data_IF_114499410087
#
_entry.id   IF_114499410087
#
_cell.length_a   1.000
_cell.length_b   1.000
_cell.length_c   1.000
_cell.angle_alpha   90.00
_cell.angle_beta   90.00
_cell.angle_gamma   90.00
#
_symmetry.space_group_name_H-M   'P 1'
#
loop_
_entity.id
_entity.type
_entity.pdbx_description
1 polymer ?
#
# COMPACT_ATOMS: atom_id res chain seq x y z
N UNK A 1 36.63 67.85 -0.46
CA UNK A 1 37.15 65.83 -0.31
C UNK A 1 37.22 65.46 0.78
N UNK A 2 36.28 64.69 1.46
CA UNK A 2 36.24 64.13 2.96
C UNK A 2 36.47 62.42 1.86
N UNK A 3 36.95 62.00 2.67
CA UNK A 3 36.59 60.16 2.52
C UNK A 3 35.67 59.49 3.03
N UNK A 4 34.49 58.68 2.62
CA UNK A 4 34.03 58.35 3.24
C UNK A 4 34.21 56.67 3.85
N UNK A 5 34.47 56.23 4.49
CA UNK A 5 35.04 54.87 5.66
C UNK A 5 33.48 54.32 5.57
N UNK A 6 33.31 52.86 4.86
CA UNK A 6 32.27 52.24 4.95
C UNK A 6 33.13 50.98 5.80
N UNK A 7 32.14 50.30 6.89
CA UNK A 7 32.55 50.00 7.72
C UNK A 7 31.71 48.23 6.90
N UNK A 8 32.59 47.77 6.96
CA UNK A 8 32.43 46.26 6.17
C UNK A 8 32.19 44.79 7.84
N UNK A 9 30.83 45.15 8.30
CA UNK A 9 30.48 44.26 9.45
C UNK A 9 30.35 42.67 8.89
N UNK A 10 31.82 41.88 8.75
CA UNK A 10 31.49 40.45 8.72
C UNK A 10 30.81 39.77 9.48
N UNK A 11 29.54 38.83 9.11
CA UNK A 11 28.91 38.09 10.00
C UNK A 11 29.17 36.16 9.59
N UNK A 12 29.67 36.03 11.26
CA UNK A 12 30.28 34.85 10.96
C UNK A 12 28.98 34.05 11.25
N UNK A 13 29.04 33.21 10.13
CA UNK A 13 27.57 31.99 10.19
C UNK A 13 28.44 30.57 10.78
N UNK A 14 28.09 30.78 12.03
CA UNK A 14 28.66 29.30 12.69
C UNK A 14 27.65 28.40 12.20
N UNK A 15 28.23 27.82 11.19
CA UNK A 15 27.17 26.49 10.79
C UNK A 15 27.56 25.44 11.86
N UNK A 16 26.70 25.46 12.50
CA UNK A 16 26.41 24.44 13.75
C UNK A 16 26.54 22.81 12.77
N UNK A 17 27.42 22.21 12.82
CA UNK A 17 27.38 21.00 12.54
C UNK A 17 26.55 20.16 13.54
N UNK A 18 25.15 19.84 13.97
CA UNK A 18 24.33 19.05 13.45
C UNK A 18 24.93 17.57 13.83
N UNK A 19 25.66 16.96 14.86
CA UNK A 19 26.06 15.60 14.55
C UNK A 19 24.44 14.71 14.34
N UNK A 20 24.16 14.18 13.60
CA UNK A 20 23.21 13.43 13.44
C UNK A 20 23.93 11.64 14.21
N UNK A 21 22.47 11.71 15.47
CA UNK A 21 22.73 10.45 15.94
C UNK A 21 22.91 9.28 14.91
N UNK A 22 23.68 7.99 15.44
CA UNK A 22 23.70 7.06 14.25
C UNK A 22 22.13 6.26 14.59
N UNK A 23 21.24 6.03 13.79
CA UNK A 23 20.04 5.44 14.37
C UNK A 23 20.53 3.92 14.69
N UNK A 24 20.29 2.96 15.72
CA UNK A 24 20.48 1.95 15.74
C UNK A 24 19.88 0.50 14.77
N UNK A 25 20.64 -0.37 14.70
CA UNK A 25 20.81 -1.30 14.21
C UNK A 25 19.19 -1.76 14.45
N UNK A 26 17.97 -1.87 13.44
CA UNK A 26 17.37 -3.17 13.33
C UNK A 26 17.80 -4.28 14.14
N UNK A 27 16.79 -5.28 15.44
CA UNK A 27 17.08 -6.59 15.64
C UNK A 27 17.17 -7.32 13.92
N UNK A 28 18.16 -8.27 14.16
CA UNK A 28 18.43 -8.96 13.08
C UNK A 28 18.44 -10.33 13.80
N UNK A 29 17.60 -11.40 12.57
CA UNK A 29 17.73 -13.07 12.73
C UNK A 29 19.42 -13.47 12.33
N UNK A 30 19.86 -14.76 12.15
CA UNK A 30 21.08 -15.40 11.86
C UNK A 30 21.22 -14.75 10.47
N UNK A 31 19.84 -14.64 9.57
CA UNK A 31 19.53 -14.57 7.82
C UNK A 31 19.92 -13.15 7.94
N UNK A 32 19.66 -11.95 8.40
CA UNK A 32 19.46 -10.54 8.45
C UNK A 32 18.49 -10.32 8.14
N UNK A 33 17.42 -10.94 8.51
CA UNK A 33 15.50 -10.24 8.36
C UNK A 33 15.19 -10.02 9.83
N UNK A 34 15.00 -8.72 9.69
CA UNK A 34 14.04 -8.29 11.17
C UNK A 34 13.68 -8.98 12.22
N UNK A 35 13.36 -9.52 12.85
CA UNK A 35 12.45 -10.23 13.95
C UNK A 35 11.41 -9.39 14.69
N UNK A 36 11.52 -8.12 15.17
CA UNK A 36 10.15 -7.02 15.83
C UNK A 36 10.50 -7.27 17.15
N UNK A 37 11.63 -8.26 17.35
CA UNK A 37 11.57 -8.55 18.73
C UNK A 37 11.75 -7.38 20.11
N UNK A 38 12.38 -6.12 19.49
CA UNK A 38 12.67 -4.81 20.41
C UNK A 38 10.70 -4.32 20.22
N UNK A 39 10.48 -4.03 19.03
CA UNK A 39 9.30 -3.94 19.04
C UNK A 39 8.05 -4.37 19.91
N UNK A 40 8.28 -6.01 20.16
CA UNK A 40 7.16 -6.54 20.65
C UNK A 40 7.35 -6.00 22.35
N UNK A 41 8.42 -6.54 22.77
CA UNK A 41 9.11 -5.80 23.75
C UNK A 41 8.69 -4.79 24.67
N UNK A 42 9.11 -3.47 23.76
CA UNK A 42 8.39 -2.33 23.82
C UNK A 42 6.66 -2.00 23.86
N UNK A 43 6.09 -2.67 23.32
CA UNK A 43 4.43 -2.99 23.35
C UNK A 43 4.38 -3.84 24.26
N UNK A 44 4.74 -4.70 25.12
CA UNK A 44 4.74 -5.93 26.14
C UNK A 44 4.89 -5.01 27.19
N UNK A 45 5.59 -4.10 27.39
CA UNK A 45 6.45 -3.31 28.56
C UNK A 45 5.51 -2.60 29.33
N UNK A 46 4.75 -2.08 28.36
CA UNK A 46 3.33 -1.30 28.49
C UNK A 46 2.09 -2.06 29.45
N UNK A 47 1.85 -1.20 30.16
CA UNK A 47 1.02 -2.43 31.38
C UNK A 47 -0.73 -2.33 29.74
N UNK A 48 -0.57 -1.56 29.30
CA UNK A 48 -2.16 -2.20 28.45
C UNK A 48 -1.50 -2.87 27.34
N UNK A 49 -0.54 -3.17 26.95
CA UNK A 49 0.05 -3.41 25.92
C UNK A 49 0.16 -4.78 25.72
N UNK A 50 0.19 -6.09 24.32
CA UNK A 50 0.00 -6.94 24.72
C UNK A 50 0.16 -7.60 22.86
N UNK A 51 1.49 -8.55 22.99
CA UNK A 51 1.39 -9.31 21.44
C UNK A 51 1.23 -10.62 21.67
N UNK A 52 0.61 -11.28 21.53
CA UNK A 52 0.62 -12.78 21.35
C UNK A 52 1.84 -13.55 21.23
N UNK A 53 2.33 -14.50 21.94
CA UNK A 53 3.38 -15.03 21.99
C UNK A 53 3.93 -16.15 21.23
N UNK A 54 2.62 -16.23 20.63
CA UNK A 54 2.88 -17.31 19.66
C UNK A 54 3.36 -16.52 18.02
N UNK A 55 3.05 -14.99 18.10
CA UNK A 55 3.28 -14.58 17.18
C UNK A 55 4.95 -13.64 16.62
N UNK A 56 5.10 -14.03 15.38
CA UNK A 56 5.81 -13.57 14.48
C UNK A 56 6.65 -12.91 13.26
N UNK A 57 7.12 -11.58 13.36
CA UNK A 57 7.69 -11.17 12.41
C UNK A 57 9.11 -11.64 11.72
N UNK A 58 8.79 -11.74 10.40
CA UNK A 58 10.13 -12.48 9.87
C UNK A 58 9.38 -12.60 8.36
N UNK A 59 10.62 -13.55 7.32
CA UNK A 59 10.15 -14.51 6.33
C UNK A 59 9.33 -15.23 6.27
N UNK A 60 8.60 -15.61 5.35
CA UNK A 60 7.52 -16.58 5.34
C UNK A 60 8.86 -17.95 5.10
N UNK A 61 9.82 -18.13 4.38
CA UNK A 61 11.04 -19.04 4.16
C UNK A 61 11.82 -18.26 4.91
N UNK A 62 12.73 -18.12 6.24
CA UNK A 62 13.62 -17.88 6.87
C UNK A 62 14.65 -18.05 5.99
N UNK A 63 15.43 -16.45 6.14
CA UNK A 63 16.74 -16.58 5.22
C UNK A 63 16.50 -16.26 3.34
N UNK A 64 15.32 -16.36 2.72
CA UNK A 64 15.19 -16.47 2.31
C UNK A 64 14.80 -15.02 1.57
N UNK A 65 15.66 -13.96 0.73
CA UNK A 65 15.71 -12.67 0.82
C UNK A 65 14.37 -12.23 -0.62
N UNK A 66 13.88 -13.57 -1.04
CA UNK A 66 12.76 -13.12 -2.35
C UNK A 66 11.37 -13.77 -1.44
N UNK A 67 11.41 -14.30 -0.24
CA UNK A 67 9.76 -14.81 0.13
C UNK A 67 9.70 -13.32 1.36
N UNK A 68 8.36 -13.07 1.31
CA UNK A 68 7.70 -12.05 1.69
C UNK A 68 7.91 -12.10 3.10
N UNK A 69 8.10 -10.97 3.45
CA UNK A 69 8.52 -10.48 5.17
C UNK A 69 6.99 -9.96 5.48
N UNK A 70 6.43 -10.58 6.72
CA UNK A 70 5.10 -9.97 7.11
C UNK A 70 5.10 -10.79 8.59
N UNK A 71 4.21 -11.56 8.89
CA UNK A 71 3.50 -11.36 10.52
C UNK A 71 2.94 -13.05 10.80
N UNK A 72 3.25 -13.94 11.48
CA UNK A 72 3.15 -15.29 11.24
C UNK A 72 3.28 -15.68 12.66
N UNK A 73 2.47 -17.07 12.95
CA UNK A 73 2.05 -17.55 14.15
C UNK A 73 3.73 -18.42 14.08
N UNK A 74 4.82 -18.37 14.85
CA UNK A 74 5.80 -19.04 14.65
C UNK A 74 5.43 -20.68 14.57
N UNK A 75 6.42 -21.46 14.02
CA UNK A 75 6.93 -22.91 13.89
C UNK A 75 7.26 -23.44 14.76
N UNK A 76 7.80 -22.95 15.85
CA UNK A 76 8.45 -23.37 16.83
C UNK A 76 7.77 -24.59 17.67
N UNK A 77 8.39 -25.93 18.01
CA UNK A 77 8.18 -27.34 18.14
C UNK A 77 7.17 -26.37 19.71
N UNK A 78 6.10 -26.96 19.86
CA UNK A 78 5.14 -26.03 20.85
C UNK A 78 4.48 -25.00 20.96
N UNK A 79 4.77 -24.53 19.66
CA UNK A 79 3.79 -23.20 20.20
C UNK A 79 2.26 -23.34 19.95
N UNK A 80 1.54 -22.67 20.75
CA UNK A 80 0.17 -23.05 20.20
C UNK A 80 -0.90 -21.86 19.61
N UNK A 81 -1.42 -22.80 18.61
CA UNK A 81 -2.45 -21.79 17.39
C UNK A 81 -3.33 -20.30 18.26
N UNK A 82 -3.27 -19.61 17.58
CA UNK A 82 -3.90 -18.34 18.19
C UNK A 82 -5.26 -18.25 17.80
N UNK A 83 -6.34 -18.59 18.63
CA UNK A 83 -7.47 -19.29 18.68
C UNK A 83 -8.31 -18.11 18.26
N UNK A 84 -9.98 -18.60 17.60
CA UNK A 84 -10.70 -17.79 17.15
C UNK A 84 -11.08 -16.13 18.15
N UNK A 85 -11.50 -15.09 17.82
CA UNK A 85 -11.51 -14.12 18.99
C UNK A 85 -10.48 -13.67 19.95
N UNK A 86 -9.13 -14.57 20.04
CA UNK A 86 -8.17 -14.30 20.52
C UNK A 86 -7.41 -12.95 20.16
N UNK A 87 -6.60 -12.31 21.04
CA UNK A 87 -5.94 -10.75 20.61
C UNK A 87 -4.67 -11.23 20.15
N UNK A 88 -4.64 -10.61 18.91
CA UNK A 88 -3.18 -10.59 18.25
C UNK A 88 -2.02 -10.07 18.52
N UNK A 89 -3.07 -8.57 18.71
CA UNK A 89 -2.21 -7.60 19.55
C UNK A 89 -3.08 -6.61 20.23
N UNK A 90 -2.50 -6.08 21.27
CA UNK A 90 -3.15 -4.53 21.77
C UNK A 90 -2.23 -3.43 21.49
N UNK A 91 -2.36 -2.44 21.03
CA UNK A 91 -1.37 -1.75 20.94
C UNK A 91 -1.97 -0.22 21.81
N UNK A 92 -0.92 0.22 22.84
CA UNK A 92 -1.58 1.28 23.86
C UNK A 92 -1.89 2.84 22.51
N UNK A 93 -2.56 3.16 23.40
CA UNK A 93 -2.38 5.00 22.32
C UNK A 93 -1.30 5.57 22.58
N UNK A 94 -0.83 5.63 23.48
CA UNK A 94 1.00 5.88 23.65
C UNK A 94 2.21 5.62 22.72
N UNK A 95 1.99 4.34 22.09
CA UNK A 95 2.27 4.04 21.25
C UNK A 95 2.32 3.86 19.72
N UNK A 96 1.09 4.81 19.45
CA UNK A 96 0.39 5.19 18.07
C UNK A 96 0.81 6.71 17.72
N UNK A 97 0.87 6.57 16.41
CA UNK A 97 1.55 7.66 16.12
C UNK A 97 0.36 8.01 15.02
N UNK A 98 -0.54 9.35 15.48
CA UNK A 98 -1.40 9.80 14.59
C UNK A 98 -1.88 10.93 14.72
N UNK A 99 -3.46 11.81 14.76
CA UNK A 99 -3.49 12.84 14.59
C UNK A 99 -3.46 13.76 16.18
N UNK A 100 -3.42 12.63 17.02
CA UNK A 100 -3.16 13.35 18.64
C UNK A 100 -4.88 13.58 19.22
N UNK A 101 -5.13 14.88 19.80
CA UNK A 101 -6.49 14.84 20.35
C UNK A 101 -7.77 15.22 19.07
N UNK A 102 -6.85 15.58 17.81
CA UNK A 102 -7.65 15.68 16.95
C UNK A 102 -8.60 14.19 16.11
N UNK A 103 -7.59 13.26 16.96
CA UNK A 103 -8.56 11.64 16.35
C UNK A 103 -10.22 11.70 16.32
N UNK A 104 -10.47 11.15 15.56
CA UNK A 104 -11.83 11.07 15.24
C UNK A 104 -12.02 9.68 14.77
N UNK A 105 -12.76 8.27 15.36
CA UNK A 105 -12.64 7.03 14.86
C UNK A 105 -13.64 6.80 13.25
N UNK A 106 -14.50 7.53 12.97
CA UNK A 106 -15.29 7.87 11.98
C UNK A 106 -14.29 8.66 10.76
N UNK A 107 -13.48 9.27 11.13
CA UNK A 107 -13.17 10.11 9.89
C UNK A 107 -12.01 9.02 9.03
N UNK A 108 -12.47 8.88 8.15
CA UNK A 108 -11.67 7.81 7.35
C UNK A 108 -10.96 8.52 6.14
N UNK A 109 -10.32 10.04 6.14
CA UNK A 109 -10.01 11.28 5.23
C UNK A 109 -8.61 11.30 5.72
N UNK A 110 -7.90 11.44 5.02
CA UNK A 110 -6.10 12.14 4.62
C UNK A 110 -6.25 12.69 5.91
N UNK A 111 -5.46 12.10 6.88
CA UNK A 111 -5.29 13.78 8.19
C UNK A 111 -4.02 14.09 8.02
N UNK A 112 -3.89 15.27 7.48
CA UNK A 112 -2.39 16.00 7.43
C UNK A 112 -2.06 16.47 8.83
N UNK A 113 -2.58 15.99 10.49
CA UNK A 113 -1.65 15.88 11.11
C UNK A 113 -0.83 14.68 11.54
N UNK A 114 -1.97 13.39 11.56
CA UNK A 114 -0.73 12.34 11.16
C UNK A 114 0.50 12.52 10.91
N UNK A 115 0.34 12.62 8.76
CA UNK A 115 1.73 12.70 8.47
C UNK A 115 2.66 14.22 9.18
N UNK A 116 1.99 15.22 9.63
CA UNK A 116 3.42 16.13 10.40
C UNK A 116 3.72 15.62 11.43
N UNK A 117 2.65 14.35 12.36
CA UNK A 117 3.37 13.82 13.69
C UNK A 117 4.29 12.60 13.30
N UNK A 118 3.99 11.95 12.47
CA UNK A 118 4.80 11.32 12.17
C UNK A 118 6.23 11.40 11.09
N UNK A 119 6.38 12.86 10.21
CA UNK A 119 7.47 13.15 9.90
C UNK A 119 8.18 13.74 10.75
N UNK A 120 7.93 14.08 12.21
CA UNK A 120 8.46 15.04 12.98
C UNK A 120 8.95 13.67 14.17
N UNK A 121 8.32 12.34 14.21
CA UNK A 121 8.83 10.99 14.90
C UNK A 121 9.92 10.66 14.20
N UNK A 122 10.04 10.31 12.55
CA UNK A 122 10.93 10.42 12.09
C UNK A 122 12.19 10.73 12.37
N UNK A 123 12.13 12.09 12.06
CA UNK A 123 13.08 12.94 12.08
C UNK A 123 14.09 12.91 13.60
N UNK A 124 13.20 12.48 14.79
CA UNK A 124 14.10 12.40 16.19
C UNK A 124 14.91 11.48 15.76
N UNK A 125 14.21 10.46 15.19
CA UNK A 125 14.90 8.65 15.02
C UNK A 125 14.99 8.00 16.10
N UNK A 126 15.95 8.04 16.69
CA UNK A 126 16.15 6.96 18.18
C UNK A 126 15.48 7.40 19.67
N UNK A 127 15.82 9.53 19.23
CA UNK A 127 14.90 9.79 20.19
C UNK A 127 13.88 10.23 20.21
N UNK A 128 13.20 9.50 18.98
CA UNK A 128 11.67 9.27 19.53
C UNK A 128 11.09 8.28 20.61
N UNK A 129 10.13 8.80 21.12
CA UNK A 129 9.29 8.02 22.76
C UNK A 129 9.13 6.65 21.46
N UNK A 130 9.03 6.57 20.37
CA UNK A 130 7.93 5.48 19.28
C UNK A 130 9.18 4.89 18.98
N UNK A 131 11.10 5.04 19.85
CA UNK A 131 11.72 4.47 18.59
C UNK A 131 12.04 3.23 17.85
N UNK A 132 11.67 2.20 18.90
CA UNK A 132 11.27 0.92 17.90
C UNK A 132 10.58 0.82 16.78
N UNK A 133 9.30 1.77 16.84
CA UNK A 133 8.93 1.73 15.77
C UNK A 133 9.16 2.29 14.76
N UNK A 134 9.59 3.94 14.95
CA UNK A 134 10.86 4.52 14.06
C UNK A 134 11.92 4.03 13.39
N UNK A 135 12.32 2.89 14.06
CA UNK A 135 13.24 2.42 13.06
C UNK A 135 13.11 1.53 12.29
N UNK A 136 12.23 0.63 12.65
CA UNK A 136 11.02 -0.37 11.62
C UNK A 136 10.88 0.62 10.74
N UNK A 137 10.02 1.56 10.58
CA UNK A 137 9.58 2.49 9.43
C UNK A 137 10.43 3.04 8.76
N UNK A 138 11.48 3.59 9.30
CA UNK A 138 13.06 4.42 8.64
C UNK A 138 14.52 2.87 8.15
N UNK A 139 13.64 1.77 8.02
CA UNK A 139 14.06 0.44 7.12
C UNK A 139 13.46 0.37 6.06
N UNK A 140 12.21 0.99 6.14
CA UNK A 140 11.45 0.37 5.06
C UNK A 140 12.00 1.15 3.59
N UNK A 141 11.53 0.62 2.25
CA UNK A 141 12.39 0.58 1.14
C UNK A 141 11.68 1.85 0.65
N UNK A 142 12.14 3.04 0.15
CA UNK A 142 11.37 3.99 -0.38
C UNK A 142 11.20 3.35 -1.81
N UNK A 143 10.06 4.17 -2.86
CA UNK A 143 9.93 4.31 -4.18
C UNK A 143 8.88 3.00 -4.57
N UNK A 144 8.30 2.54 -3.84
CA UNK A 144 7.63 1.62 -3.93
C UNK A 144 6.47 1.90 -4.71
N UNK A 145 5.78 2.76 -4.63
CA UNK A 145 4.36 3.35 -4.96
C UNK A 145 4.60 4.41 -6.35
N UNK A 146 3.87 4.12 -7.30
CA UNK A 146 3.85 4.56 -8.32
C UNK A 146 4.25 6.13 -8.20
N UNK A 147 3.50 6.70 -7.53
CA UNK A 147 3.55 8.69 -6.87
C UNK A 147 5.30 8.78 -6.59
N UNK A 148 5.89 7.21 -6.22
CA UNK A 148 7.37 8.00 -5.83
C UNK A 148 8.51 7.90 -6.77
N UNK A 149 7.77 7.07 -7.77
CA UNK A 149 8.67 6.80 -8.97
C UNK A 149 9.58 7.69 -9.54
N UNK A 150 10.81 7.90 -10.38
CA UNK A 150 11.44 8.69 -11.20
C UNK A 150 10.52 8.64 -12.51
N UNK A 151 10.76 10.23 -12.90
CA UNK A 151 9.86 11.09 -14.07
C UNK A 151 10.26 10.11 -15.05
N UNK A 152 11.36 8.89 -15.20
CA UNK A 152 10.84 8.13 -16.77
C UNK A 152 10.09 6.80 -16.08
N UNK A 153 10.46 6.32 -15.20
CA UNK A 153 8.71 5.41 -14.53
C UNK A 153 8.13 6.09 -14.90
N UNK A 154 7.23 7.26 -14.29
CA UNK A 154 6.04 7.99 -13.83
C UNK A 154 5.62 7.83 -15.68
N UNK A 155 6.32 8.25 -16.36
CA UNK A 155 6.15 8.47 -17.93
C UNK A 155 5.84 7.33 -18.61
N UNK A 156 6.69 6.24 -18.72
CA UNK A 156 6.23 4.80 -19.09
C UNK A 156 4.85 4.46 -18.36
N UNK A 157 4.83 4.52 -17.55
CA UNK A 157 3.72 4.28 -16.64
C UNK A 157 2.08 4.85 -17.06
N UNK A 158 2.19 6.20 -17.22
CA UNK A 158 1.22 6.71 -17.85
C UNK A 158 1.46 6.20 -19.55
N UNK A 159 1.42 5.82 -20.11
CA UNK A 159 2.07 5.17 -21.47
C UNK A 159 1.63 4.11 -21.72
N UNK A 160 1.47 3.62 -20.91
CA UNK A 160 1.13 2.26 -20.48
C UNK A 160 -0.41 2.04 -19.98
N UNK A 161 -0.88 2.94 -19.60
CA UNK A 161 -2.13 3.57 -19.33
C UNK A 161 -2.98 4.27 -20.33
N UNK A 162 -2.18 4.53 -21.33
CA UNK A 162 -2.32 5.94 -22.72
C UNK A 162 -3.12 6.94 -21.85
N UNK A 163 -2.54 7.42 -21.21
CA UNK A 163 -1.99 8.49 -20.21
C UNK A 163 -3.74 8.80 -19.58
N UNK A 164 -4.63 7.97 -19.02
CA UNK A 164 -5.95 8.11 -18.40
C UNK A 164 -6.55 7.26 -19.19
N UNK A 165 -6.96 6.54 -19.94
CA UNK A 165 -7.90 6.11 -20.68
C UNK A 165 -8.05 4.67 -19.85
N UNK A 166 -6.99 4.09 -19.08
CA UNK A 166 -6.88 2.69 -18.39
C UNK A 166 -6.12 2.78 -16.80
N UNK A 167 -6.67 2.68 -15.94
CA UNK A 167 -6.94 2.51 -14.60
C UNK A 167 -5.37 2.09 -13.64
N UNK A 168 -4.48 2.80 -12.85
CA UNK A 168 -4.93 3.53 -11.88
C UNK A 168 -5.18 4.99 -12.58
N UNK A 169 -6.09 5.76 -12.50
CA UNK A 169 -6.20 7.10 -13.12
C UNK A 169 -5.07 8.38 -12.47
N UNK A 170 -4.64 9.20 -13.64
CA UNK A 170 -3.58 9.66 -13.01
C UNK A 170 -3.50 10.79 -12.15
N UNK A 171 -4.94 11.09 -11.90
CA UNK A 171 -5.36 11.89 -10.54
C UNK A 171 -5.13 11.02 -9.50
N UNK A 172 -5.13 9.83 -9.22
CA UNK A 172 -4.93 8.86 -7.88
C UNK A 172 -3.12 8.79 -7.45
N UNK A 173 -2.07 8.79 -8.79
CA UNK A 173 -0.85 8.44 -8.42
C UNK A 173 -0.29 9.77 -8.93
N UNK A 174 -0.44 10.73 -9.88
CA UNK A 174 1.03 11.57 -10.55
C UNK A 174 0.56 12.70 -9.57
N UNK A 175 -0.22 13.41 -9.56
CA UNK A 175 -0.59 14.66 -8.76
C UNK A 175 -0.93 14.28 -7.17
N UNK A 176 -1.18 13.16 -6.75
CA UNK A 176 -1.64 12.88 -5.46
C UNK A 176 -1.30 13.25 -4.03
N UNK A 177 0.14 13.65 -4.37
CA UNK A 177 0.95 14.21 -3.38
C UNK A 177 1.17 15.40 -3.44
N UNK A 178 0.93 16.17 -4.81
CA UNK A 178 0.74 17.40 -4.94
C UNK A 178 -0.68 17.78 -4.47
N UNK A 179 -1.04 17.34 -4.53
CA UNK A 179 -2.88 17.47 -3.99
C UNK A 179 -3.09 17.73 -2.82
N UNK A 180 -3.20 16.07 -2.15
CA UNK A 180 -3.22 16.29 -1.01
C UNK A 180 -2.35 16.79 -0.02
N UNK A 181 -0.97 16.94 -0.39
CA UNK A 181 -0.10 17.14 0.94
C UNK A 181 0.54 18.48 -0.10
N UNK A 182 0.51 18.94 -0.82
CA UNK A 182 1.35 20.04 -0.80
C UNK A 182 0.38 21.16 -0.65
N UNK A 183 -1.03 20.81 -2.06
CA UNK A 183 -1.77 22.24 -1.52
C UNK A 183 -2.73 22.19 -0.10
N UNK A 184 -3.31 20.46 -0.03
CA UNK A 184 -4.05 20.09 0.72
C UNK A 184 -3.77 20.45 2.46
N UNK A 185 -2.95 20.00 2.63
CA UNK A 185 -2.24 20.22 3.82
C UNK A 185 -0.94 21.34 3.89
N UNK A 186 -0.62 22.29 2.46
CA UNK A 186 0.35 23.51 3.05
C UNK A 186 1.35 22.54 3.33
N UNK A 187 1.89 21.35 2.80
CA UNK A 187 3.35 20.66 2.69
C UNK A 187 4.13 21.44 2.58
N UNK A 188 5.45 20.92 2.85
CA UNK A 188 6.87 21.31 2.46
C UNK A 188 7.21 20.42 1.20
N UNK A 189 7.47 20.75 -0.28
CA UNK A 189 7.80 19.88 -1.31
C UNK A 189 9.30 19.89 -1.34
N UNK A 190 10.06 20.67 -0.46
CA UNK A 190 11.22 20.74 -0.26
C UNK A 190 11.81 19.79 1.33
N UNK A 191 10.91 19.06 1.82
CA UNK A 191 11.10 18.61 3.21
C UNK A 191 10.84 16.81 2.67
N UNK A 192 11.93 16.14 2.60
CA UNK A 192 12.17 14.84 2.03
C UNK A 192 11.43 13.74 2.89
N UNK A 193 11.86 13.99 4.50
CA UNK A 193 11.23 12.82 5.42
C UNK A 193 9.68 13.63 5.35
N UNK A 194 8.78 14.68 5.28
CA UNK A 194 6.93 14.79 4.93
C UNK A 194 7.02 13.89 4.26
N UNK A 195 7.82 14.24 2.71
CA UNK A 195 7.69 13.18 1.81
C UNK A 195 7.64 11.44 2.21
N UNK A 196 8.32 11.42 2.65
CA UNK A 196 8.54 9.94 3.55
C UNK A 196 7.69 9.76 3.82
N UNK A 197 7.13 10.16 5.26
CA UNK A 197 6.06 10.54 6.17
C UNK A 197 4.61 10.11 5.18
N UNK A 198 4.57 10.99 3.96
CA UNK A 198 3.09 10.46 3.31
C UNK A 198 2.89 9.32 2.89
N UNK A 199 4.13 8.64 2.35
CA UNK A 199 4.06 7.52 1.21
C UNK A 199 3.53 6.72 2.35
N UNK A 200 4.22 6.29 3.57
CA UNK A 200 4.37 5.68 4.50
C UNK A 200 3.22 5.64 5.17
N UNK A 201 2.52 6.65 5.47
CA UNK A 201 0.83 7.09 6.11
C UNK A 201 -0.02 6.26 4.96
N UNK A 202 0.29 6.78 3.20
CA UNK A 202 -0.92 5.85 2.75
C UNK A 202 -0.75 4.74 2.39
N UNK A 203 0.25 4.33 2.63
CA UNK A 203 0.85 2.75 2.42
C UNK A 203 0.51 1.74 3.56
N UNK A 204 0.41 2.39 5.16
CA UNK A 204 0.13 1.04 6.50
C UNK A 204 -0.86 1.84 7.33
N UNK A 205 -1.30 2.89 7.20
CA UNK A 205 -2.35 3.51 8.01
C UNK A 205 -3.13 3.11 8.62
N UNK A 206 -3.78 2.97 9.57
CA UNK A 206 -5.27 2.29 9.46
C UNK A 206 -6.01 3.66 10.09
N UNK A 207 -6.57 4.23 8.36
CA UNK A 207 -7.49 5.32 8.80
C UNK A 207 -7.28 6.98 8.90
N UNK A 208 -6.17 7.12 9.66
CA UNK A 208 -5.36 8.23 10.25
C UNK A 208 -4.50 7.69 11.52
N UNK A 209 -4.04 6.34 11.74
CA UNK A 209 -2.71 5.52 12.64
C UNK A 209 -2.05 4.62 12.03
N UNK A 210 -0.68 5.16 12.40
CA UNK A 210 0.12 4.38 12.19
C UNK A 210 0.43 3.22 13.63
N UNK A 211 -0.28 1.92 13.40
CA UNK A 211 -0.04 1.25 14.17
C UNK A 211 1.36 0.37 14.32
N UNK A 212 1.61 0.07 15.00
CA UNK A 212 2.65 -1.01 15.00
C UNK A 212 2.37 -2.51 15.05
N UNK A 213 2.99 -3.64 14.56
CA UNK A 213 2.67 -4.83 14.64
C UNK A 213 1.01 -5.13 13.60
N UNK A 214 0.23 -4.04 13.24
CA UNK A 214 -0.85 -4.34 12.44
C UNK A 214 -0.26 -4.33 11.15
N UNK A 215 0.40 -2.67 10.45
CA UNK A 215 1.02 -2.72 9.39
C UNK A 215 2.16 -3.62 8.89
N UNK A 216 2.22 -4.94 9.30
CA UNK A 216 3.29 -5.56 9.59
C UNK A 216 2.65 -6.91 8.87
N UNK A 217 1.02 -6.83 8.78
CA UNK A 217 0.29 -7.64 8.55
C UNK A 217 0.27 -7.60 7.30
N UNK A 218 0.30 -8.83 5.79
CA UNK A 218 0.39 -8.52 4.40
C UNK A 218 -1.19 -8.53 4.54
N UNK A 219 -1.74 -7.94 3.09
CA UNK A 219 -2.86 -7.96 2.56
C UNK A 219 -3.21 -9.20 1.67
N UNK A 220 -4.57 -9.72 2.19
CA UNK A 220 -5.02 -10.55 1.23
C UNK A 220 -6.38 -10.74 0.69
N UNK A 221 -7.20 -10.83 -0.20
CA UNK A 221 -8.43 -10.36 -0.38
C UNK A 221 -9.19 -12.37 -0.54
N UNK A 222 -8.19 -13.17 -0.63
CA UNK A 222 -8.76 -14.71 -0.35
C UNK A 222 -9.24 -14.88 0.99
N UNK A 223 -10.73 -15.03 0.67
CA UNK A 223 -11.54 -15.09 1.72
C UNK A 223 -11.33 -16.34 3.36
N UNK A 224 -10.12 -17.31 2.61
CA UNK A 224 -9.59 -18.43 2.78
C UNK A 224 -8.51 -18.15 3.90
N UNK A 225 -7.53 -17.06 3.13
CA UNK A 225 -6.36 -16.94 4.24
C UNK A 225 -6.86 -15.74 4.71
N UNK A 226 -7.48 -14.46 4.73
CA UNK A 226 -7.78 -13.79 5.87
C UNK A 226 -8.34 -14.50 7.43
N UNK A 227 -7.87 -13.77 8.63
CA UNK A 227 -7.65 -14.32 9.43
C UNK A 227 -7.45 -13.30 10.98
N UNK A 228 -8.26 -12.22 10.32
CA UNK A 228 -7.99 -10.89 11.06
C UNK A 228 -8.88 -9.62 11.29
N UNK A 229 -9.34 -9.49 12.44
CA UNK A 229 -10.24 -7.85 12.69
C UNK A 229 -9.69 -7.27 13.12
N UNK A 230 -9.92 -5.62 12.90
CA UNK A 230 -9.17 -4.69 13.64
C UNK A 230 -9.83 -4.22 14.18
N UNK A 231 -9.81 -3.49 15.63
CA UNK A 231 -10.66 -2.46 16.33
C UNK A 231 -10.15 -1.21 16.87
N UNK A 232 -10.24 -0.76 15.87
CA UNK A 232 -9.43 1.26 16.01
C UNK A 232 -10.49 1.47 17.33
N UNK A 233 -9.42 2.82 18.64
CA UNK A 233 -9.82 3.61 19.16
C UNK A 233 -11.05 3.62 19.10
N UNK A 234 -12.18 3.67 19.88
CA UNK A 234 -13.29 4.53 20.30
C UNK A 234 -12.87 6.19 20.60
N UNK A 235 -11.82 6.62 21.02
CA UNK A 235 -11.26 7.88 21.15
C UNK A 235 -9.75 7.94 21.53
N UNK A 236 -9.49 9.65 21.77
CA UNK A 236 -7.88 9.64 22.46
C UNK A 236 -8.27 8.62 23.52
N UNK A 237 -6.48 8.42 23.99
CA UNK A 237 -6.13 7.40 25.11
C UNK A 237 -6.63 5.37 25.12
N UNK A 238 -7.69 5.11 24.00
CA UNK A 238 -7.86 3.30 24.27
C UNK A 238 -7.04 3.00 22.99
N UNK A 239 -6.75 2.01 23.33
CA UNK A 239 -6.28 0.96 22.73
C UNK A 239 -6.76 0.20 21.39
N UNK A 240 -5.56 0.44 20.26
CA UNK A 240 -6.06 -0.63 19.45
C UNK A 240 -6.27 -1.92 19.74
N UNK A 241 -6.98 -2.83 19.26
CA UNK A 241 -7.37 -3.92 19.08
C UNK A 241 -6.82 -4.71 17.65
N UNK A 242 -6.16 -5.91 17.31
CA UNK A 242 -6.23 -6.45 16.36
C UNK A 242 -6.64 -8.16 16.74
N UNK A 243 -7.33 -8.57 15.96
CA UNK A 243 -7.77 -9.79 16.79
C UNK A 243 -7.75 -11.45 15.43
N UNK A 244 -7.78 -12.04 16.07
CA UNK A 244 -8.34 -13.31 14.97
C UNK A 244 -9.57 -13.61 14.60
N UNK A 245 -10.14 -14.01 13.80
CA UNK A 245 -11.12 -13.58 13.35
C UNK A 245 -11.35 -15.84 12.71
N UNK A 246 -10.39 -16.09 12.86
CA UNK A 246 -10.52 -17.62 12.69
C UNK A 246 -9.56 -18.36 13.60
N UNK A 247 -9.15 -19.48 13.49
CA UNK A 247 -7.74 -20.24 14.72
C UNK A 247 -6.88 -20.15 13.55
N UNK A 248 -5.45 -19.41 14.17
CA UNK A 248 -4.43 -19.56 13.31
C UNK A 248 -3.48 -20.35 13.56
N UNK A 249 -3.07 -21.40 12.45
CA UNK A 249 -2.06 -22.60 13.26
C UNK A 249 -0.65 -22.29 12.97
N UNK A 250 0.42 -22.76 13.73
CA UNK A 250 1.72 -22.59 13.63
C UNK A 250 2.20 -22.28 12.20
N UNK A 251 2.91 -22.22 11.71
CA UNK A 251 3.44 -21.13 10.60
C UNK A 251 2.43 -20.53 9.16
N UNK A 252 1.27 -20.41 9.91
CA UNK A 252 0.17 -19.92 9.26
C UNK A 252 0.72 -18.11 8.74
N UNK A 253 0.34 -17.45 7.94
CA UNK A 253 0.81 -16.13 7.97
C UNK A 253 -0.87 -15.28 8.45
N UNK A 254 -0.45 -14.19 8.96
CA UNK A 254 -1.67 -13.44 9.62
C UNK A 254 -1.99 -12.37 8.62
N UNK A 255 -2.83 -12.51 8.06
CA UNK A 255 -3.59 -11.75 6.69
C UNK A 255 -4.65 -10.60 7.40
N UNK A 256 -4.40 -9.47 6.95
CA UNK A 256 -5.00 -8.58 7.18
C UNK A 256 -6.01 -8.01 5.29
N UNK A 257 -7.14 -7.77 5.48
CA UNK A 257 -7.41 -6.91 3.81
C UNK A 257 -7.02 -5.33 4.60
N UNK A 258 -6.90 -4.96 3.19
CA UNK A 258 -6.67 -3.21 2.89
C UNK A 258 -7.85 -2.40 2.50
N UNK A 259 -8.01 -3.14 1.52
CA UNK A 259 -9.63 -3.02 0.50
C UNK A 259 -11.04 -3.44 1.03
N UNK A 260 -11.11 -5.00 1.91
CA UNK A 260 -11.84 -5.54 2.53
C UNK A 260 -12.13 -5.15 4.33
N UNK A 261 -13.07 -4.37 4.66
CA UNK A 261 -13.54 -4.22 5.82
C UNK A 261 -14.37 -5.88 6.64
N UNK A 262 -13.61 -6.31 7.36
CA UNK A 262 -13.94 -7.56 8.00
C UNK A 262 -14.33 -6.98 9.40
N UNK A 263 -15.18 -6.66 10.23
CA UNK A 263 -16.86 -7.58 9.92
C UNK A 263 -18.03 -6.18 9.82
N UNK A 264 -16.94 -4.91 9.22
CA UNK A 264 -17.80 -3.27 9.34
C UNK A 264 -19.17 -3.39 8.54
N UNK A 265 -19.14 -4.72 7.93
CA UNK A 265 -20.99 -4.50 6.90
C UNK A 265 -21.44 -6.22 6.85
N UNK A 266 -22.12 -6.28 6.63
CA UNK A 266 -23.18 -7.50 5.87
C UNK A 266 -22.88 -8.23 4.64
N UNK A 267 -21.10 -7.70 4.14
CA UNK A 267 -20.75 -7.73 2.95
C UNK A 267 -20.63 -9.58 3.29
N UNK A 268 -21.17 -9.87 1.65
CA UNK A 268 -20.84 -11.32 1.36
C UNK A 268 -19.62 -11.75 0.93
N UNK A 269 -18.38 -11.94 1.73
CA UNK A 269 -16.84 -11.84 1.81
C UNK A 269 -16.76 -12.91 0.83
N UNK A 270 -17.01 -14.06 0.66
CA UNK A 270 -17.28 -14.62 -0.39
C UNK A 270 -17.06 -14.01 -2.14
N UNK A 271 -17.68 -12.71 -1.71
CA UNK A 271 -18.07 -11.91 -3.02
C UNK A 271 -16.35 -11.19 -2.66
N UNK A 272 -16.02 -10.19 -4.30
CA UNK A 272 -15.55 -9.17 -3.91
C UNK A 272 -16.11 -7.85 -3.62
N UNK A 273 -17.10 -7.97 -3.33
CA UNK A 273 -18.36 -6.97 -2.43
C UNK A 273 -17.34 -6.31 -1.48
N UNK A 274 -16.62 -5.16 -1.61
CA UNK A 274 -16.14 -4.81 -0.37
C UNK A 274 -16.30 -2.99 -0.04
N UNK A 275 -16.89 -3.02 1.27
CA UNK A 275 -17.14 -1.99 1.98
C UNK A 275 -15.97 -0.63 1.61
N UNK A 276 -14.89 -1.02 1.30
CA UNK A 276 -13.73 0.34 1.18
C UNK A 276 -13.52 -0.17 -0.72
N UNK A 277 -14.09 0.61 -1.29
CA UNK A 277 -13.83 0.84 -2.46
C UNK A 277 -12.78 0.67 -3.58
N UNK A 278 -12.02 0.48 -3.38
CA UNK A 278 -10.36 0.94 -3.74
C UNK A 278 -10.04 -0.66 -4.51
N UNK A 279 -10.26 -0.66 -6.18
CA UNK A 279 -10.39 -1.87 -6.66
C UNK A 279 -8.34 -1.91 -6.76
N UNK A 280 -8.27 -2.87 -7.18
CA UNK A 280 -6.88 -3.55 -7.83
C UNK A 280 -5.42 -2.50 -7.98
N UNK A 281 -6.40 -1.24 -9.21
CA UNK A 281 -5.71 -0.10 -9.65
C UNK A 281 -4.98 0.29 -8.19
N UNK A 282 -6.00 1.21 -7.55
CA UNK A 282 -5.81 1.79 -6.38
C UNK A 282 -4.89 1.18 -5.32
N UNK A 283 -5.28 -0.33 -5.00
CA UNK A 283 -4.03 -0.79 -4.07
C UNK A 283 -2.68 -0.79 -5.34
N UNK A 284 -2.05 -0.91 -6.38
CA UNK A 284 -1.16 -0.91 -7.19
C UNK A 284 -0.42 0.62 -6.64
N UNK A 285 -1.64 1.88 -7.16
CA UNK A 285 -1.37 3.39 -6.40
C UNK A 285 -0.54 3.61 -5.39
N UNK A 286 -1.66 3.26 -3.93
CA UNK A 286 -1.14 3.31 -2.83
C UNK A 286 -0.68 2.44 -2.04
N UNK A 287 -0.56 1.34 -2.52
CA UNK A 287 0.27 0.56 -1.54
C UNK A 287 1.82 0.02 -2.70
N UNK A 288 1.74 -0.08 -3.65
CA UNK A 288 2.76 -0.49 -4.80
C UNK A 288 3.01 -2.06 -4.84
N UNK A 289 1.89 -2.72 -5.04
CA UNK A 289 1.90 -3.92 -5.12
C UNK A 289 0.65 -4.55 -6.08
N UNK A 290 0.56 -5.55 -6.68
CA UNK A 290 -0.73 -5.89 -7.05
C UNK A 290 -1.27 -7.11 -6.50
N UNK A 291 -2.57 -7.15 -5.94
CA UNK A 291 -3.45 -8.11 -5.35
C UNK A 291 -3.08 -9.28 -5.96
N UNK A 292 -3.12 -10.49 -5.14
CA UNK A 292 -3.13 -11.92 -5.50
C UNK A 292 -4.94 -11.91 -5.77
N UNK A 293 -5.50 -12.87 -6.58
CA UNK A 293 -6.84 -12.83 -6.73
C UNK A 293 -7.37 -13.36 -5.35
N UNK A 294 -8.46 -13.30 -5.27
CA UNK A 294 -9.33 -12.15 -5.87
C UNK A 294 -9.52 -10.54 -6.05
N UNK A 295 -9.55 -10.28 -7.18
CA UNK A 295 -8.95 -9.17 -7.45
C UNK A 295 -10.63 -7.91 -8.42
N UNK A 296 -10.59 -6.71 -7.72
CA UNK A 296 -11.38 -6.36 -8.11
C UNK A 296 -11.12 -4.88 -9.20
N UNK A 297 -11.50 -5.06 -10.40
CA UNK A 297 -11.44 -4.09 -11.59
C UNK A 297 -12.53 -3.26 -12.07
N UNK A 298 -12.47 -2.02 -12.23
CA UNK A 298 -12.96 -1.11 -12.26
C UNK A 298 -12.31 -0.17 -13.95
N UNK A 299 -12.87 -0.05 -14.87
CA UNK A 299 -13.12 1.02 -16.11
C UNK A 299 -13.70 1.69 -16.41
N UNK A 300 -13.27 2.52 -16.91
CA UNK A 300 -14.34 4.22 -17.16
C UNK A 300 -14.30 4.10 -19.10
N UNK A 301 -15.07 3.49 -19.39
CA UNK A 301 -15.02 3.21 -20.88
C UNK A 301 -15.84 4.42 -21.98
N UNK A 302 -16.90 5.48 -21.23
CA UNK A 302 -17.37 6.07 -22.13
C UNK A 302 -16.02 7.64 -21.57
N UNK A 303 -15.98 8.80 -23.13
CA UNK A 303 -15.62 10.08 -22.97
C UNK A 303 -16.34 10.89 -22.36
N UNK A 304 -17.81 11.13 -22.41
CA UNK A 304 -18.47 11.69 -22.11
C UNK A 304 -19.25 11.99 -20.61
N UNK A 305 -19.52 13.08 -20.23
CA UNK A 305 -20.23 12.56 -18.68
C UNK A 305 -21.56 12.52 -18.16
N UNK A 306 -21.91 11.60 -19.05
CA UNK A 306 -23.51 11.24 -19.23
C UNK A 306 -23.32 9.86 -18.58
N UNK A 307 -23.61 9.88 -17.26
CA UNK A 307 -24.05 8.44 -16.74
C UNK A 307 -23.03 7.69 -17.50
N UNK A 308 -21.82 7.31 -17.37
CA UNK A 308 -21.34 6.39 -18.06
C UNK A 308 -21.40 5.05 -17.15
N UNK A 309 -21.79 3.75 -17.77
CA UNK A 309 -21.47 2.95 -16.94
C UNK A 309 -20.58 2.14 -16.98
N UNK A 310 -19.69 2.28 -15.43
CA UNK A 310 -18.56 1.32 -15.33
C UNK A 310 -18.64 0.07 -15.23
N UNK A 311 -17.08 -0.15 -16.18
CA UNK A 311 -17.00 -1.63 -16.33
C UNK A 311 -16.29 -2.30 -14.62
N UNK A 312 -17.51 -2.81 -13.98
CA UNK A 312 -17.06 -3.47 -12.40
C UNK A 312 -17.17 -4.75 -12.53
N UNK A 313 -16.13 -5.51 -12.62
CA UNK A 313 -15.69 -6.98 -12.17
C UNK A 313 -14.59 -7.31 -11.24
N UNK A 314 -14.93 -8.39 -10.80
CA UNK A 314 -14.33 -9.06 -9.99
C UNK A 314 -13.80 -10.66 -10.70
N UNK A 315 -12.39 -10.25 -10.67
CA UNK A 315 -11.64 -11.38 -11.23
C UNK A 315 -11.37 -12.31 -10.32
N UNK A 316 -11.53 -13.66 -10.18
CA UNK A 316 -11.32 -15.06 -9.16
C UNK A 316 -10.65 -16.23 -9.56
N UNK A 317 -10.86 -17.16 -8.82
CA UNK A 317 -9.95 -18.46 -9.15
C UNK A 317 -11.18 -19.51 -8.72
N UNK A 318 -11.28 -20.53 -9.24
CA UNK A 318 -12.42 -21.27 -9.13
C UNK A 318 -11.22 -22.43 -8.46
N UNK A 319 -11.62 -23.78 -7.96
CA UNK A 319 -11.47 -25.03 -7.38
C UNK A 319 -10.83 -25.51 -8.58
N UNK A 320 -9.19 -25.77 -8.94
CA UNK A 320 -8.79 -25.92 -10.69
C UNK A 320 -8.00 -25.07 -10.74
N UNK A 321 -8.26 -24.01 -10.56
CA UNK A 321 -7.05 -22.59 -11.12
C UNK A 321 -7.72 -22.17 -12.31
N UNK A 322 -9.11 -22.20 -12.80
CA UNK A 322 -9.91 -21.84 -13.42
C UNK A 322 -10.32 -20.02 -13.34
N UNK A 323 -9.87 -19.12 -14.23
CA UNK A 323 -10.99 -18.08 -13.74
C UNK A 323 -11.95 -17.94 -13.96
N UNK A 324 -12.72 -16.76 -13.36
CA UNK A 324 -14.20 -16.60 -13.44
C UNK A 324 -14.06 -14.98 -12.72
N UNK A 325 -15.17 -14.44 -13.71
CA UNK A 325 -15.70 -13.13 -13.79
C UNK A 325 -16.80 -13.18 -13.21
N UNK A 326 -16.84 -12.02 -12.20
CA UNK A 326 -18.09 -11.76 -11.02
C UNK A 326 -18.41 -10.12 -11.65
N UNK A 327 -19.57 -10.40 -12.38
CA UNK A 327 -20.13 -9.22 -12.69
C UNK A 327 -20.37 -7.74 -11.60
N UNK A 328 -20.44 -6.75 -11.34
CA UNK A 328 -21.00 -6.11 -10.70
C UNK A 328 -22.74 -5.91 -10.97
N UNK A 329 -23.74 -5.43 -10.02
CA UNK A 329 -25.38 -5.67 -10.91
C UNK A 329 -25.64 -4.22 -12.07
N UNK A 330 -24.45 -3.30 -11.84
CA UNK A 330 -24.66 -2.17 -13.06
C UNK A 330 -23.38 -2.07 -14.12
N UNK A 331 -22.20 -3.57 -13.78
CA UNK A 331 -20.95 -2.69 -14.78
C UNK A 331 -20.80 -3.94 -15.73
N UNK A 332 -22.01 -4.43 -16.31
CA UNK A 332 -21.66 -5.21 -17.60
C UNK A 332 -21.36 -4.37 -18.71
N UNK A 333 -21.06 -4.89 -19.48
CA UNK A 333 -20.07 -4.58 -21.06
C UNK A 333 -20.96 -4.06 -21.73
N UNK A 334 -21.33 -2.92 -22.34
CA UNK A 334 -22.11 -2.86 -23.47
C UNK A 334 -21.49 -3.28 -24.93
N UNK A 335 -21.80 -2.98 -26.08
CA UNK A 335 -21.00 -2.81 -27.52
C UNK A 335 -19.71 -1.45 -27.39
N UNK A 336 -20.29 -0.90 -26.72
CA UNK A 336 -19.21 0.42 -26.71
C UNK A 336 -17.94 0.04 -25.60
N UNK A 337 -18.35 -0.53 -24.57
CA UNK A 337 -17.75 -1.51 -23.98
C UNK A 337 -16.27 -2.00 -24.03
N UNK A 338 -16.91 -2.97 -24.67
CA UNK A 338 -15.86 -3.83 -25.83
C UNK A 338 -15.35 -3.73 -26.69
N UNK A 339 -15.67 -2.78 -27.56
CA UNK A 339 -15.14 -1.58 -28.47
C UNK A 339 -13.33 -1.25 -27.61
N UNK A 340 -14.08 -0.34 -26.76
CA UNK A 340 -13.12 0.03 -26.16
C UNK A 340 -12.03 -0.89 -25.07
N UNK A 341 -12.38 -2.23 -24.38
CA UNK A 341 -11.71 -3.12 -24.03
C UNK A 341 -11.08 -3.90 -25.16
N UNK A 342 -11.58 -4.07 -26.41
CA UNK A 342 -10.44 -4.87 -27.63
C UNK A 342 -9.88 -3.60 -27.67
N UNK A 343 -9.94 -2.84 -28.38
CA UNK A 343 -8.97 -1.28 -28.45
C UNK A 343 -7.86 -1.47 -27.51
N UNK A 344 -7.81 -1.25 -26.42
CA UNK A 344 -6.73 -1.39 -25.21
C UNK A 344 -6.10 -2.73 -25.29
N UNK A 345 -6.64 -3.99 -25.01
CA UNK A 345 -6.05 -5.12 -25.41
C UNK A 345 -5.28 -5.28 -26.54
N UNK A 346 -5.66 -4.99 -27.61
CA UNK A 346 -4.73 -4.80 -28.56
C UNK A 346 -3.31 -4.04 -28.73
N UNK A 347 -3.78 -2.87 -28.42
CA UNK A 347 -2.89 -1.72 -27.29
C UNK A 347 -1.73 -2.53 -27.02
N UNK A 348 -2.08 -3.03 -25.72
CA UNK A 348 -1.19 -3.43 -24.76
C UNK A 348 -0.05 -4.64 -25.13
N UNK A 349 -1.19 -5.72 -25.57
CA UNK A 349 -0.10 -6.87 -27.01
C UNK A 349 1.03 -6.44 -27.66
N UNK A 350 0.66 -5.22 -28.63
CA UNK A 350 1.23 -4.39 -29.74
C UNK A 350 2.55 -3.97 -28.70
N UNK A 351 2.82 -3.38 -27.49
CA UNK A 351 3.67 -3.23 -26.23
C UNK A 351 4.40 -4.16 -25.86
N UNK A 352 3.29 -5.27 -25.79
CA UNK A 352 4.59 -6.32 -25.04
C UNK A 352 5.41 -7.28 -26.65
N UNK A 353 5.19 -7.25 -27.58
CA UNK A 353 5.94 -7.50 -28.56
C UNK A 353 6.37 -6.20 -29.02
N UNK A 354 6.71 -5.40 -28.02
CA UNK A 354 8.27 -4.49 -27.79
C UNK A 354 9.02 -3.87 -26.72
N UNK A 355 8.45 -5.56 -25.78
CA UNK A 355 9.33 -5.22 -24.89
C UNK A 355 10.28 -4.98 -24.52
N UNK A 356 11.50 -6.33 -25.54
CA UNK A 356 12.89 -6.01 -25.37
C UNK A 356 13.63 -4.38 -25.60
N UNK A 357 12.84 -3.54 -26.89
CA UNK A 357 13.04 -2.83 -27.65
C UNK A 357 12.74 -1.40 -26.33
N UNK A 358 11.41 -1.88 -25.68
CA UNK A 358 11.43 -0.91 -24.60
C UNK A 358 12.06 -0.80 -23.59
N UNK A 359 12.39 -1.86 -22.72
CA UNK A 359 13.60 -2.08 -21.87
C UNK A 359 14.81 -1.60 -22.41
N UNK A 360 15.45 -1.89 -23.19
CA UNK A 360 16.88 -1.40 -24.03
C UNK A 360 16.41 0.46 -23.75
N UNK A 361 15.55 1.03 -24.15
CA UNK A 361 15.19 2.31 -24.19
C UNK A 361 15.02 2.94 -22.59
N UNK A 362 14.33 2.53 -21.90
CA UNK A 362 13.56 2.80 -20.56
C UNK A 362 14.61 2.11 -18.97
N UNK A 363 15.23 1.25 -19.30
CA UNK A 363 15.82 1.06 -18.03
C UNK A 363 17.06 1.20 -18.15
N UNK A 364 17.64 1.11 -16.85
CA UNK A 364 19.09 2.10 -16.23
C UNK A 364 20.05 0.40 -16.69
N UNK A 365 21.04 0.54 -17.11
CA UNK A 365 21.87 -0.70 -17.05
C UNK A 365 22.66 -0.42 -15.49
N UNK A 366 23.39 -1.47 -14.84
CA UNK A 366 24.14 -1.47 -13.39
C UNK A 366 25.53 -0.59 -13.81
N UNK A 367 25.01 0.36 -13.01
CA UNK A 367 26.77 1.75 -12.84
C UNK A 367 26.21 2.97 -14.19
N UNK A 368 25.10 3.02 -14.47
CA UNK A 368 24.61 4.21 -15.16
C UNK A 368 23.62 4.94 -14.42
N UNK A 369 24.02 6.63 -14.99
CA UNK A 369 23.68 7.18 -14.62
C UNK A 369 22.66 8.13 -15.53
N UNK A 370 21.33 8.09 -15.36
CA UNK A 370 20.61 9.04 -16.50
C UNK A 370 19.29 9.17 -15.88
N UNK A 371 19.00 10.13 -15.75
CA UNK A 371 17.59 10.69 -15.15
C UNK A 371 16.33 10.44 -16.19
N UNK A 372 16.67 10.27 -17.66
CA UNK A 372 16.07 9.25 -18.58
C UNK A 372 14.85 8.23 -18.39
N UNK A 373 16.30 7.09 -17.79
CA UNK A 373 15.78 5.78 -17.23
C UNK A 373 15.39 5.70 -15.95
N UNK A 374 14.36 4.60 -16.24
CA UNK A 374 14.06 4.36 -14.53
C UNK A 374 14.49 2.92 -14.18
N UNK A 375 14.73 2.82 -12.95
CA UNK A 375 15.11 1.50 -12.16
C UNK A 375 14.54 0.46 -12.70
N UNK A 376 15.37 -0.60 -12.45
CA UNK A 376 14.62 -2.17 -12.97
C UNK A 376 13.94 -2.39 -12.40
N UNK A 377 13.59 -2.17 -10.91
CA UNK A 377 12.78 -2.64 -10.01
C UNK A 377 11.33 -1.65 -10.36
N UNK A 378 11.46 -0.66 -10.75
CA UNK A 378 9.94 0.05 -11.61
C UNK A 378 9.24 -0.17 -13.01
N UNK A 379 10.61 -0.32 -13.24
CA UNK A 379 10.26 -1.52 -14.82
C UNK A 379 9.63 -2.72 -14.05
N UNK A 380 9.95 -3.20 -13.58
CA UNK A 380 9.57 -5.06 -12.97
C UNK A 380 8.16 -5.16 -12.21
N UNK A 381 7.92 -3.92 -11.94
CA UNK A 381 6.70 -3.88 -11.12
C UNK A 381 5.45 -2.92 -11.99
N UNK A 382 6.05 -1.80 -12.86
CA UNK A 382 4.96 -2.08 -14.40
C UNK A 382 4.81 -3.15 -15.37
N UNK A 383 5.45 -3.97 -15.70
CA UNK A 383 5.33 -5.16 -16.40
C UNK A 383 4.50 -6.40 -15.57
N UNK A 384 4.78 -6.36 -14.56
CA UNK A 384 3.59 -7.23 -13.26
C UNK A 384 2.08 -6.38 -13.66
N UNK A 385 2.11 -4.73 -13.38
CA UNK A 385 0.57 -4.59 -13.35
C UNK A 385 -0.04 -4.84 -14.93
N UNK A 386 0.62 -4.48 -15.80
CA UNK A 386 0.80 -4.60 -17.02
C UNK A 386 -0.02 -6.32 -17.74
N UNK A 387 0.83 -7.74 -16.73
CA UNK A 387 0.08 -8.62 -16.85
C UNK A 387 -1.37 -8.94 -15.93
N UNK A 388 -1.20 -8.19 -15.37
CA UNK A 388 -2.81 -8.29 -14.23
C UNK A 388 -3.64 -7.85 -14.94
N UNK A 389 -3.49 -6.30 -15.82
CA UNK A 389 -4.23 -5.42 -16.14
C UNK A 389 -4.68 -6.30 -17.45
N UNK A 390 -3.91 -6.71 -18.31
CA UNK A 390 -4.17 -7.46 -19.38
C UNK A 390 -5.08 -8.70 -19.42
N UNK A 391 -4.84 -9.36 -18.40
CA UNK A 391 -5.69 -10.40 -17.90
C UNK A 391 -7.25 -10.35 -17.58
N UNK A 392 -7.12 -9.05 -16.89
CA UNK A 392 -8.45 -8.49 -16.60
C UNK A 392 -9.30 -8.59 -17.64
N UNK A 393 -8.41 -7.24 -18.88
CA UNK A 393 -9.34 -6.93 -19.89
C UNK A 393 -9.74 -8.19 -20.70
N UNK A 394 -8.70 -9.17 -20.37
CA UNK A 394 -9.22 -9.97 -21.55
C UNK A 394 -10.39 -10.96 -20.93
N UNK A 395 -10.27 -11.14 -19.69
CA UNK A 395 -11.20 -11.76 -19.04
C UNK A 395 -12.68 -11.71 -19.43
N UNK A 396 -12.84 -9.95 -19.29
CA UNK A 396 -13.94 -9.12 -18.99
C UNK A 396 -14.66 -9.50 -20.49
N UNK A 397 -13.63 -9.49 -21.65
CA UNK A 397 -13.81 -9.50 -22.90
C UNK A 397 -14.66 -11.08 -23.07
N UNK A 398 -13.74 -12.22 -22.64
CA UNK A 398 -14.16 -13.71 -22.72
C UNK A 398 -15.13 -14.08 -21.99
N UNK A 399 -15.41 -13.48 -21.06
CA UNK A 399 -16.77 -13.94 -19.72
C UNK A 399 -17.52 -13.11 -19.91
N UNK A 400 -17.77 -11.63 -20.46
CA UNK A 400 -19.08 -11.25 -20.53
C UNK A 400 -20.31 -12.18 -21.06
N UNK A 401 -21.76 -11.83 -20.30
CA UNK A 401 -22.81 -12.53 -20.75
C UNK A 401 -23.22 -11.96 -21.85
N UNK A 402 -23.81 -13.58 -23.32
CA UNK A 402 -24.54 -12.63 -24.16
C UNK A 402 -25.35 -12.31 -23.99
N UNK A 403 -26.01 -10.94 -24.53
CA UNK A 403 -26.90 -10.30 -24.11
C UNK A 403 -28.52 -10.73 -24.89
N UNK A 404 -28.23 -11.39 -25.73
CA UNK A 404 -28.75 -12.28 -26.69
C UNK A 404 -29.63 -13.37 -25.38
N UNK A 405 -28.61 -13.96 -24.55
CA UNK A 405 -29.59 -14.79 -23.96
C UNK A 405 -30.52 -14.92 -22.63
N UNK A 406 -30.58 -13.20 -22.03
CA UNK A 406 -31.75 -13.09 -21.22
C UNK A 406 -32.91 -12.90 -21.43
N UNK A 407 -33.06 -12.79 -22.79
CA UNK A 407 -34.18 -12.33 -23.19
C UNK A 407 -35.45 -13.41 -23.72
N UNK A 408 -35.36 -14.47 -23.20
CA UNK A 408 -35.90 -15.78 -23.37
C UNK A 408 -36.20 -16.63 -22.27
N UNK A 409 -35.60 -16.23 -21.13
CA UNK A 409 -36.44 -16.15 -19.85
C UNK A 409 -37.71 -15.32 -19.41
N UNK A 410 -38.30 -14.33 -19.81
CA UNK A 410 -39.01 -13.33 -19.41
C UNK A 410 -40.53 -13.61 -20.05
#
# INVERSE_FOLDING_TARGET
MKPMITNVTLIILSIATIARAKLAPVPLDEHGDYTGSDLIEWINSHPQGYVHPSVRIGRATPGDPTSMLGLYVSSAPGTAPIEEDEIIARIPWSHLIGPGEEYQKMNFQFSCAEIRNLATELTKGEESQYGPYVRYLLSQKRGTMPGEWSKAGKKFFAKLLDYGDLPPYEEEWVDDYQRNWIQGCNGNPDNDMEKFAYYLASSRDEDSLMVPIYDMANHSNDAKKLNTLSFKPDKVGKSFRFEASRTIHPGEEIYNSYNRCNPCSDANFNNCESFSSQPTPDMFAHFGFIEQLPQYWRFDAAEDDEESDEIEMCLSQKEGGELEVMWMKHGLPDEVDFEFLNKHLKRLQEMYLNKEKLEQKWVLRDGEENVKKMPRREWDMIWWYYEELTRAIDSAIKYAPDEDAENDEL
#
